data_IF_535352924640
#
_entry.id   IF_535352924640
#
_cell.length_a   1.000
_cell.length_b   1.000
_cell.length_c   1.000
_cell.angle_alpha   90.00
_cell.angle_beta   90.00
_cell.angle_gamma   90.00
#
_symmetry.space_group_name_H-M   'P 1'
#
loop_
_entity.id
_entity.type
_entity.pdbx_description
1 polymer ?
#
# COMPACT_ATOMS: atom_id res chain seq x y z
N UNK A 1 -8.19 -89.39 -21.25
CA UNK A 1 -7.29 -89.83 -21.48
C UNK A 1 -6.16 -89.17 -20.83
N UNK A 2 -5.10 -89.91 -19.95
CA UNK A 2 -3.78 -88.19 -19.59
C UNK A 2 -3.01 -89.31 -20.14
N UNK A 3 -1.58 -88.13 -20.54
CA UNK A 3 -0.66 -88.08 -20.21
C UNK A 3 0.20 -87.23 -20.29
N UNK A 4 0.67 -86.40 -19.13
CA UNK A 4 1.98 -85.10 -19.29
C UNK A 4 3.42 -85.89 -20.35
N UNK A 5 3.87 -84.50 -20.88
CA UNK A 5 4.88 -84.38 -20.67
C UNK A 5 5.68 -83.38 -20.36
N UNK A 6 6.18 -82.64 -19.83
CA UNK A 6 7.23 -81.43 -19.43
C UNK A 6 8.40 -81.90 -19.95
N UNK A 7 9.11 -80.99 -20.38
CA UNK A 7 10.48 -80.59 -20.33
C UNK A 7 11.67 -79.61 -20.30
N UNK A 8 11.47 -79.07 -19.02
CA UNK A 8 12.21 -77.28 -19.04
C UNK A 8 13.14 -77.60 -19.34
N UNK A 9 14.56 -76.16 -19.22
CA UNK A 9 14.53 -75.19 -19.45
C UNK A 9 16.04 -74.72 -19.99
N UNK A 10 16.47 -73.93 -20.18
CA UNK A 10 17.67 -73.38 -20.10
C UNK A 10 18.88 -73.09 -21.36
N UNK A 11 19.78 -72.24 -21.84
CA UNK A 11 20.53 -71.32 -20.51
C UNK A 11 21.14 -70.40 -21.86
N UNK A 12 21.12 -69.25 -21.28
CA UNK A 12 22.25 -68.23 -21.79
C UNK A 12 22.61 -67.59 -23.61
N UNK A 13 22.83 -66.29 -23.88
CA UNK A 13 23.96 -65.69 -23.55
C UNK A 13 23.23 -64.29 -23.94
N UNK A 14 23.77 -63.32 -22.93
CA UNK A 14 24.19 -61.96 -22.86
C UNK A 14 23.20 -60.88 -23.19
N UNK A 15 22.17 -59.75 -23.32
CA UNK A 15 22.80 -58.26 -22.71
C UNK A 15 23.34 -57.54 -23.48
N UNK A 16 22.27 -56.44 -24.03
CA UNK A 16 23.01 -55.06 -24.41
C UNK A 16 21.17 -54.21 -24.34
N UNK A 17 20.89 -54.06 -23.04
CA UNK A 17 20.85 -52.62 -22.27
C UNK A 17 20.51 -51.69 -23.36
N UNK A 18 19.60 -51.09 -23.00
CA UNK A 18 19.12 -49.71 -23.40
C UNK A 18 17.68 -49.40 -23.20
N UNK A 19 17.58 -49.59 -21.58
CA UNK A 19 17.77 -48.46 -20.95
C UNK A 19 16.95 -46.93 -22.03
N UNK A 20 14.91 -46.92 -21.18
CA UNK A 20 14.99 -45.65 -21.12
C UNK A 20 13.93 -46.05 -20.34
N UNK A 21 14.32 -45.37 -18.78
CA UNK A 21 13.53 -45.89 -17.64
C UNK A 21 12.95 -44.24 -17.40
N UNK A 22 11.30 -44.94 -16.97
CA UNK A 22 10.66 -43.58 -16.64
C UNK A 22 10.91 -42.80 -15.76
N UNK A 23 10.18 -41.68 -16.06
CA UNK A 23 10.28 -40.37 -14.64
C UNK A 23 8.90 -39.72 -15.24
N UNK A 24 7.30 -40.16 -14.96
CA UNK A 24 6.19 -39.35 -14.59
C UNK A 24 6.61 -38.63 -13.20
N UNK A 25 6.89 -37.14 -13.27
CA UNK A 25 6.49 -36.78 -12.22
C UNK A 25 6.04 -35.33 -12.40
N UNK A 26 4.85 -35.51 -11.53
CA UNK A 26 3.98 -34.61 -11.17
C UNK A 26 4.54 -33.23 -9.99
N UNK A 27 3.92 -31.85 -10.97
CA UNK A 27 4.39 -30.51 -10.20
C UNK A 27 4.66 -30.27 -9.23
N UNK A 28 6.05 -29.98 -8.60
CA UNK A 28 5.84 -28.60 -7.44
C UNK A 28 6.42 -27.08 -7.44
N UNK A 29 5.43 -26.44 -6.83
CA UNK A 29 5.35 -24.98 -6.90
C UNK A 29 6.90 -24.57 -6.71
N UNK A 30 7.28 -23.46 -7.82
CA UNK A 30 8.52 -23.03 -7.11
C UNK A 30 8.44 -21.56 -8.33
N UNK A 31 8.81 -20.14 -7.63
CA UNK A 31 8.78 -19.03 -8.52
C UNK A 31 7.50 -18.24 -9.16
N UNK A 32 6.90 -17.52 -8.24
CA UNK A 32 6.41 -16.42 -8.79
C UNK A 32 8.04 -15.65 -9.39
N UNK A 33 8.26 -16.10 -10.73
CA UNK A 33 9.14 -15.05 -11.56
C UNK A 33 8.93 -13.70 -11.34
N UNK A 34 9.58 -12.86 -10.56
CA UNK A 34 9.39 -11.45 -9.94
C UNK A 34 9.98 -10.74 -11.70
N UNK A 35 8.87 -10.05 -11.92
CA UNK A 35 8.94 -9.15 -13.06
C UNK A 35 9.62 -8.07 -12.55
N UNK A 36 11.04 -8.52 -13.22
CA UNK A 36 12.09 -7.38 -12.80
C UNK A 36 11.48 -6.00 -13.63
N UNK A 37 11.01 -5.20 -12.50
CA UNK A 37 10.67 -3.54 -13.09
C UNK A 37 11.92 -3.26 -13.49
N UNK A 38 11.47 -2.32 -14.92
CA UNK A 38 12.33 -2.21 -15.36
C UNK A 38 12.45 -0.62 -14.87
N UNK A 39 14.05 -0.61 -14.59
CA UNK A 39 14.83 0.51 -13.88
C UNK A 39 13.96 1.91 -14.38
N UNK A 40 13.93 2.93 -13.85
CA UNK A 40 13.52 4.22 -13.62
C UNK A 40 12.11 4.47 -14.00
N UNK A 41 11.06 4.30 -12.56
CA UNK A 41 10.11 5.21 -11.93
C UNK A 41 10.80 6.79 -12.58
N UNK A 42 10.38 7.65 -13.47
CA UNK A 42 11.21 9.19 -12.75
C UNK A 42 10.85 9.48 -11.65
N UNK A 43 11.97 9.96 -10.93
CA UNK A 43 12.18 10.43 -9.79
C UNK A 43 11.49 12.25 -10.19
N UNK A 44 10.79 12.28 -11.04
CA UNK A 44 10.14 13.72 -10.38
C UNK A 44 9.48 13.71 -9.05
N UNK A 45 10.42 13.86 -8.08
CA UNK A 45 10.78 13.89 -6.47
C UNK A 45 9.84 14.98 -7.16
N UNK A 46 8.68 15.20 -6.62
CA UNK A 46 8.71 16.60 -6.02
C UNK A 46 9.06 17.54 -4.95
N UNK A 47 10.02 18.05 -5.36
CA UNK A 47 10.70 18.96 -4.45
C UNK A 47 10.34 19.79 -3.27
N UNK A 48 9.15 19.58 -2.62
CA UNK A 48 7.97 19.14 -1.58
C UNK A 48 9.29 18.97 -0.60
N UNK A 49 10.38 19.78 -0.09
CA UNK A 49 10.74 19.04 1.68
C UNK A 49 9.27 19.03 2.28
N UNK A 50 9.00 17.80 2.93
CA UNK A 50 7.96 17.74 3.71
C UNK A 50 7.72 18.75 4.80
N UNK A 51 6.60 19.67 4.60
CA UNK A 51 6.43 20.68 5.69
C UNK A 51 6.12 20.47 6.81
N UNK A 52 7.07 21.01 8.12
CA UNK A 52 7.33 20.32 9.37
C UNK A 52 6.06 20.66 10.15
N UNK A 53 5.79 19.93 11.30
CA UNK A 53 5.00 19.36 12.12
C UNK A 53 5.92 20.55 13.33
N UNK A 54 5.33 21.78 13.40
CA UNK A 54 6.09 22.35 14.79
C UNK A 54 5.52 23.13 16.01
N UNK A 55 4.00 22.78 15.52
CA UNK A 55 2.88 23.48 16.60
C UNK A 55 1.49 22.88 16.71
N UNK A 56 1.01 22.98 17.41
CA UNK A 56 -0.52 21.99 17.50
C UNK A 56 -1.55 23.26 18.32
N UNK A 57 -2.43 23.58 16.99
CA UNK A 57 -2.70 23.97 16.11
C UNK A 57 -1.22 24.45 15.12
N UNK A 58 -1.79 24.18 14.14
CA UNK A 58 -0.21 25.02 12.79
C UNK A 58 -1.69 25.45 11.78
N UNK A 59 -0.76 26.67 11.09
CA UNK A 59 -1.31 26.99 9.91
C UNK A 59 -0.20 27.04 8.86
N UNK A 60 -1.17 26.22 7.67
CA UNK A 60 0.30 25.95 7.05
C UNK A 60 -0.75 26.57 5.06
N UNK A 61 0.39 26.69 4.57
CA UNK A 61 -0.18 27.42 3.02
C UNK A 61 0.21 26.50 1.75
N UNK A 62 -0.36 27.31 0.89
CA UNK A 62 -0.09 26.58 -0.64
C UNK A 62 1.55 26.61 -1.42
N UNK A 63 2.54 27.66 -0.64
CA UNK A 63 3.60 27.61 -0.96
C UNK A 63 4.58 26.84 -0.18
N UNK A 64 4.03 26.51 1.02
CA UNK A 64 4.53 25.12 1.86
C UNK A 64 4.78 23.93 0.75
N UNK A 65 2.98 23.33 0.39
CA UNK A 65 2.76 22.01 -0.22
C UNK A 65 2.51 22.46 -1.75
N UNK A 66 3.12 23.37 -2.08
CA UNK A 66 3.08 23.46 -3.56
C UNK A 66 2.24 22.32 -4.24
N UNK A 67 2.61 21.61 -5.38
CA UNK A 67 1.68 20.67 -5.99
C UNK A 67 0.86 20.07 -5.59
N UNK A 68 1.08 19.51 -3.65
CA UNK A 68 0.27 18.63 -3.16
C UNK A 68 -0.51 19.76 -1.90
N UNK A 69 -0.86 21.05 -2.68
CA UNK A 69 -2.30 21.21 -2.15
C UNK A 69 -3.16 21.60 -2.96
N UNK A 70 -4.10 20.98 -1.63
CA UNK A 70 -5.63 20.20 -2.79
C UNK A 70 -6.38 21.47 -2.92
N UNK A 71 -5.93 22.54 -2.72
CA UNK A 71 -7.66 23.63 -2.05
C UNK A 71 -7.45 25.01 -3.01
N UNK A 72 -8.96 25.38 -3.07
CA UNK A 72 -8.72 26.84 -4.12
C UNK A 72 -8.51 28.20 -3.17
N UNK A 73 -8.09 27.71 -1.51
CA UNK A 73 -7.46 28.86 -0.83
C UNK A 73 -6.10 28.94 -0.51
N UNK A 74 -5.30 30.04 -0.08
CA UNK A 74 -4.05 29.89 -0.06
C UNK A 74 -3.83 29.45 1.40
N UNK A 75 -4.73 29.00 2.40
CA UNK A 75 -3.78 28.87 3.85
C UNK A 75 -5.37 28.64 4.55
N UNK A 76 -4.88 27.24 5.58
CA UNK A 76 -5.50 26.77 6.42
C UNK A 76 -4.77 26.61 8.12
N UNK A 77 -5.42 26.53 8.97
CA UNK A 77 -5.14 26.22 10.06
C UNK A 77 -5.45 24.51 10.26
N UNK A 78 -4.64 23.43 10.66
CA UNK A 78 -4.56 22.30 10.98
C UNK A 78 -4.40 21.77 12.12
N UNK A 79 -5.50 20.85 12.82
CA UNK A 79 -5.80 21.01 14.61
C UNK A 79 -5.54 19.14 13.92
N UNK A 80 -4.47 18.40 15.80
CA UNK A 80 -5.35 16.95 15.56
C UNK A 80 -5.46 17.06 17.62
N UNK A 81 -6.23 16.36 18.04
CA UNK A 81 -6.48 15.80 18.92
C UNK A 81 -7.36 14.81 19.34
N UNK A 82 -6.37 13.87 20.16
CA UNK A 82 -6.75 12.54 20.91
C UNK A 82 -8.18 12.82 20.96
N UNK A 83 -9.39 11.87 20.93
CA UNK A 83 -10.47 11.36 21.61
C UNK A 83 -10.20 10.91 23.05
N UNK A 84 -11.57 10.08 23.66
CA UNK A 84 -11.19 9.30 25.19
C UNK A 84 -10.89 8.32 24.70
N UNK A 85 -10.77 7.97 23.56
CA UNK A 85 -9.85 6.47 23.32
C UNK A 85 -8.09 6.77 22.52
N UNK A 86 -7.82 7.50 22.38
CA UNK A 86 -6.61 7.90 22.17
C UNK A 86 -6.49 7.99 20.39
N UNK A 87 -7.29 8.10 19.75
CA UNK A 87 -7.72 8.02 18.77
C UNK A 87 -7.41 9.32 17.66
N UNK A 88 -6.67 10.02 16.81
CA UNK A 88 -6.47 11.68 16.56
C UNK A 88 -7.35 11.99 15.82
N UNK A 89 -8.04 12.81 16.18
CA UNK A 89 -9.25 13.55 15.89
C UNK A 89 -8.89 14.76 14.86
N UNK A 90 -8.28 14.73 13.90
CA UNK A 90 -8.31 15.52 12.96
C UNK A 90 -8.86 16.59 12.09
N UNK A 91 -8.53 18.14 12.33
CA UNK A 91 -9.49 19.11 11.59
C UNK A 91 -9.06 19.95 10.80
N UNK A 92 -9.65 20.92 9.87
CA UNK A 92 -9.14 21.72 8.90
C UNK A 92 -10.38 23.33 9.71
N UNK A 93 -9.45 24.41 9.44
CA UNK A 93 -10.37 25.50 10.10
C UNK A 93 -9.62 26.63 9.10
N UNK A 94 -10.52 26.57 8.02
CA UNK A 94 -10.30 27.76 6.66
C UNK A 94 -10.77 29.38 7.71
N UNK A 95 -9.59 29.69 7.22
CA UNK A 95 -9.62 31.51 7.19
C UNK A 95 -11.05 32.15 8.21
N UNK A 96 -12.58 32.17 7.32
CA UNK A 96 -13.56 32.39 7.95
C UNK A 96 -14.04 31.35 9.15
N UNK A 97 -13.19 30.62 9.94
CA UNK A 97 -13.54 30.12 10.90
C UNK A 97 -14.17 28.71 10.81
N UNK A 98 -14.74 28.16 9.36
CA UNK A 98 -15.52 27.36 9.24
C UNK A 98 -14.62 26.06 9.86
N UNK A 99 -15.12 25.28 10.19
CA UNK A 99 -13.99 23.78 11.11
C UNK A 99 -14.82 22.28 10.22
N UNK A 100 -13.75 21.68 9.05
CA UNK A 100 -13.98 20.60 8.84
C UNK A 100 -13.37 19.31 9.08
N UNK A 101 -14.23 18.32 9.20
CA UNK A 101 -13.43 16.56 9.55
C UNK A 101 -12.32 16.50 8.36
N UNK A 102 -10.93 16.23 9.04
CA UNK A 102 -10.04 15.66 7.94
C UNK A 102 -9.87 13.69 8.32
N UNK A 103 -10.68 13.24 8.97
CA UNK A 103 -10.98 12.39 9.42
C UNK A 103 -12.15 11.76 10.01
N UNK A 104 -13.14 10.27 9.25
CA UNK A 104 -14.25 10.19 9.73
C UNK A 104 -14.40 9.20 11.05
N UNK A 105 -13.66 9.69 12.52
CA UNK A 105 -14.01 9.77 13.94
C UNK A 105 -15.24 10.26 14.29
N UNK A 106 -15.55 9.81 15.58
CA UNK A 106 -17.02 10.23 16.26
C UNK A 106 -16.69 11.72 16.84
N UNK A 107 -15.03 12.06 16.96
CA UNK A 107 -15.20 13.04 17.56
C UNK A 107 -15.25 14.69 16.75
N UNK A 108 -15.84 13.97 15.05
CA UNK A 108 -15.88 14.77 13.75
C UNK A 108 -17.19 14.85 13.56
N UNK A 109 -18.07 14.51 14.54
CA UNK A 109 -19.76 13.84 14.28
C UNK A 109 -20.23 14.88 13.83
N UNK A 110 -20.45 15.81 12.83
CA UNK A 110 -21.27 16.68 12.30
C UNK A 110 -20.61 17.78 11.93
N UNK A 111 -19.34 18.05 11.36
CA UNK A 111 -18.75 19.15 10.89
C UNK A 111 -18.82 18.39 9.36
N UNK A 112 -18.58 19.21 8.53
CA UNK A 112 -18.76 19.11 7.08
C UNK A 112 -17.06 18.53 6.81
N UNK A 113 -17.05 17.54 6.05
CA UNK A 113 -16.00 17.00 5.30
C UNK A 113 -14.87 17.91 4.45
N UNK A 114 -13.55 17.52 4.89
CA UNK A 114 -12.38 18.56 3.96
C UNK A 114 -12.59 18.08 2.83
N UNK A 115 -12.73 16.75 2.37
CA UNK A 115 -12.50 15.99 1.11
C UNK A 115 -13.66 16.85 0.00
N UNK A 116 -15.07 17.68 0.37
CA UNK A 116 -15.70 18.13 -0.02
C UNK A 116 -14.75 19.89 -0.65
N UNK A 117 -13.78 20.46 -0.02
CA UNK A 117 -13.08 21.42 -0.21
C UNK A 117 -11.91 20.76 -1.01
N UNK A 118 -11.84 19.79 -1.71
CA UNK A 118 -10.75 19.47 -2.55
C UNK A 118 -11.09 19.52 -4.24
N UNK A 119 -9.90 20.25 -5.10
CA UNK A 119 -10.20 20.55 -6.04
C UNK A 119 -9.72 18.99 -6.89
N UNK A 120 -10.92 19.30 -8.62
CA UNK A 120 -11.12 17.72 -9.08
C UNK A 120 -9.96 17.76 -9.46
N UNK A 121 -9.50 15.97 -9.12
CA UNK A 121 -7.91 15.52 -9.58
C UNK A 121 -6.75 15.94 -8.14
N UNK A 122 -7.56 16.75 -7.37
CA UNK A 122 -5.93 16.58 -5.93
C UNK A 122 -6.45 16.01 -5.20
N UNK A 123 -5.39 15.89 -3.94
CA UNK A 123 -5.72 14.70 -3.08
C UNK A 123 -5.64 15.50 -1.64
N UNK A 124 -6.54 14.84 -0.77
CA UNK A 124 -6.62 15.39 0.40
C UNK A 124 -5.69 14.40 1.38
N UNK A 125 -5.06 13.27 0.83
CA UNK A 125 -4.13 12.70 1.57
C UNK A 125 -2.68 13.74 1.98
N UNK A 126 -1.90 14.21 1.65
CA UNK A 126 -0.90 15.59 2.36
C UNK A 126 -1.36 15.95 3.53
N UNK A 127 -2.25 16.31 3.00
CA UNK A 127 -3.30 17.61 4.59
C UNK A 127 -3.10 16.82 5.60
N UNK A 128 -3.95 15.14 5.65
CA UNK A 128 -4.20 14.31 6.75
C UNK A 128 -2.82 13.24 6.91
N UNK A 129 -2.05 13.49 6.08
CA UNK A 129 -0.73 12.86 6.75
C UNK A 129 0.05 14.14 7.43
N UNK A 130 0.34 15.31 7.29
CA UNK A 130 0.98 16.52 7.85
C UNK A 130 -0.10 16.45 9.20
N UNK A 131 -1.28 16.74 9.15
CA UNK A 131 -2.33 16.50 10.56
C UNK A 131 -1.82 15.28 11.36
N UNK A 132 -1.43 14.32 11.34
CA UNK A 132 -1.09 13.15 12.10
C UNK A 132 0.28 13.16 12.67
N UNK A 133 1.09 14.17 12.18
CA UNK A 133 2.30 14.61 12.37
C UNK A 133 2.03 15.60 14.02
N UNK A 134 1.03 16.02 13.97
CA UNK A 134 0.31 17.10 14.81
C UNK A 134 0.77 16.24 16.13
N UNK A 135 0.36 15.18 15.98
CA UNK A 135 -0.66 14.48 17.08
C UNK A 135 0.92 14.19 17.91
N UNK A 136 2.22 14.05 17.66
CA UNK A 136 3.52 14.04 18.06
C UNK A 136 3.99 15.01 18.91
N UNK A 137 2.98 16.28 18.59
CA UNK A 137 3.87 17.38 19.35
C UNK A 137 3.80 17.99 20.87
N UNK A 138 3.00 16.60 21.48
CA UNK A 138 2.87 17.29 23.08
C UNK A 138 4.10 17.53 23.93
#
# INVERSE_FOLDING_TARGET
MSTRLEFRPRIWSEIVLALVAALVAVPALSGCRGLSHPEEFPTSGSSASPVEATSNPQTITCEEFGDLWPFEFDRCEVSAEPDASGDPVLRLTTEDGTVYALNDLSGNDGLPKAEDLVRPGASIGPIRSFALGLVDLE
#
